data_IF_041115168743
#
_entry.id   IF_041115168743
#
_cell.length_a   1.000
_cell.length_b   1.000
_cell.length_c   1.000
_cell.angle_alpha   90.00
_cell.angle_beta   90.00
_cell.angle_gamma   90.00
#
_symmetry.space_group_name_H-M   'P 1'
#
loop_
_entity.id
_entity.type
_entity.pdbx_description
1 polymer ?
#
# COMPACT_ATOMS: atom_id res chain seq x y z
N UNK A 1 -7.46 -10.63 -15.26
CA UNK A 1 -8.00 -8.74 -15.94
C UNK A 1 -9.17 -8.81 -15.04
N UNK A 2 -9.67 -8.07 -14.29
CA UNK A 2 -11.37 -7.59 -13.77
C UNK A 2 -11.57 -6.33 -14.68
N UNK A 3 -12.46 -6.20 -15.21
CA UNK A 3 -12.86 -4.66 -15.97
C UNK A 3 -14.23 -4.69 -15.23
N UNK A 4 -14.58 -3.03 -14.95
CA UNK A 4 -15.95 -2.59 -14.24
C UNK A 4 -15.92 -1.13 -14.15
N UNK A 5 -17.32 -0.90 -13.78
CA UNK A 5 -17.16 0.55 -13.49
C UNK A 5 -17.49 0.39 -11.80
N UNK A 6 -18.01 -0.70 -10.97
CA UNK A 6 -18.35 -0.48 -9.94
C UNK A 6 -18.17 -2.18 -9.72
N UNK A 7 -17.24 -2.52 -9.07
CA UNK A 7 -17.08 -3.46 -8.47
C UNK A 7 -16.29 -3.98 -6.60
N UNK A 8 -17.52 -4.92 -6.31
CA UNK A 8 -16.68 -5.61 -4.86
C UNK A 8 -15.80 -6.71 -5.72
N UNK A 9 -14.52 -6.95 -4.85
CA UNK A 9 -13.62 -8.27 -4.77
C UNK A 9 -13.33 -8.70 -3.57
N UNK A 10 -13.96 -9.48 -3.05
CA UNK A 10 -13.49 -10.47 -2.08
C UNK A 10 -12.82 -11.35 -2.07
N UNK A 11 -11.15 -11.98 -1.65
CA UNK A 11 -10.44 -12.92 -2.13
C UNK A 11 -9.97 -13.01 -0.35
N UNK A 12 -10.21 -14.51 -0.36
CA UNK A 12 -9.80 -15.33 1.16
C UNK A 12 -8.66 -16.21 0.75
N UNK A 13 -7.70 -16.17 0.81
CA UNK A 13 -6.71 -17.53 1.04
C UNK A 13 -6.19 -17.79 2.17
N UNK A 14 -6.14 -19.06 2.54
CA UNK A 14 -5.83 -19.74 3.37
C UNK A 14 -4.86 -20.69 3.19
N UNK A 15 -3.50 -21.13 4.07
CA UNK A 15 -2.55 -21.78 3.74
C UNK A 15 -1.09 -21.28 3.25
N UNK A 16 -0.43 -21.88 3.38
CA UNK A 16 1.09 -21.13 2.96
C UNK A 16 1.43 -21.15 1.23
N UNK A 17 1.94 -20.64 1.24
CA UNK A 17 2.52 -20.53 -0.23
C UNK A 17 1.49 -19.99 -1.44
N UNK A 18 0.34 -19.48 -0.76
CA UNK A 18 -0.51 -18.77 -1.69
C UNK A 18 -0.21 -17.50 -2.72
N UNK A 19 -0.88 -17.60 -3.90
CA UNK A 19 -0.21 -16.70 -4.64
C UNK A 19 -1.53 -16.08 -5.03
N UNK A 20 -2.10 -14.65 -5.16
CA UNK A 20 -2.50 -13.67 -5.69
C UNK A 20 -2.17 -12.63 -6.68
N UNK A 21 -2.16 -12.70 -8.30
CA UNK A 21 -1.81 -11.85 -8.85
C UNK A 21 -3.56 -11.30 -9.75
N UNK A 22 -3.65 -9.73 -9.06
CA UNK A 22 -4.75 -9.23 -9.69
C UNK A 22 -3.95 -7.56 -10.85
N UNK A 23 -4.87 -7.97 -11.92
CA UNK A 23 -4.72 -6.67 -12.95
C UNK A 23 -6.27 -5.97 -13.10
N UNK A 24 -6.74 -4.85 -12.32
CA UNK A 24 -8.16 -4.51 -11.95
C UNK A 24 -8.34 -3.14 -12.61
N UNK A 25 -9.32 -2.93 -13.20
CA UNK A 25 -9.31 -2.32 -14.34
C UNK A 25 -11.10 -1.42 -13.79
N UNK A 26 -11.07 -0.26 -12.58
CA UNK A 26 -12.56 -0.29 -12.55
C UNK A 26 -12.43 1.07 -11.71
N UNK A 27 -13.09 2.01 -12.01
CA UNK A 27 -13.62 3.07 -11.14
C UNK A 27 -14.57 2.75 -9.66
N UNK A 28 -14.08 3.21 -8.50
CA UNK A 28 -15.38 3.01 -7.65
C UNK A 28 -15.33 1.16 -6.92
N UNK A 29 -14.16 0.58 -7.13
CA UNK A 29 -14.45 -0.37 -6.64
C UNK A 29 -14.19 -0.47 -5.32
N UNK A 30 -14.28 -1.95 -4.57
CA UNK A 30 -14.15 -2.16 -3.01
C UNK A 30 -13.22 -3.27 -2.80
N UNK A 31 -12.09 -3.78 -2.49
CA UNK A 31 -11.17 -4.96 -2.56
C UNK A 31 -11.03 -5.24 -0.97
N UNK A 32 -11.60 -6.57 -0.83
CA UNK A 32 -11.23 -7.12 0.66
C UNK A 32 -10.14 -8.35 0.27
N UNK A 33 -9.09 -8.48 0.92
CA UNK A 33 -7.86 -9.02 0.61
C UNK A 33 -7.41 -9.81 1.77
N UNK A 34 -7.72 -11.00 2.41
CA UNK A 34 -7.30 -11.49 3.58
C UNK A 34 -6.12 -12.69 2.99
N UNK A 35 -5.16 -12.78 3.57
CA UNK A 35 -4.11 -13.88 3.36
C UNK A 35 -3.69 -14.17 4.99
N UNK A 36 -3.99 -15.47 5.16
CA UNK A 36 -3.72 -16.40 6.33
C UNK A 36 -2.68 -17.82 6.31
N UNK A 37 -1.30 -17.38 6.47
CA UNK A 37 -0.72 -18.61 6.39
C UNK A 37 0.91 -17.94 5.59
N UNK A 38 2.01 -18.52 5.99
CA UNK A 38 3.30 -17.99 5.88
C UNK A 38 3.45 -18.31 4.21
N UNK A 39 4.38 -17.26 3.64
CA UNK A 39 5.12 -17.38 2.54
C UNK A 39 4.56 -16.71 0.74
N UNK A 40 3.03 -16.08 1.59
CA UNK A 40 2.10 -15.54 0.57
C UNK A 40 2.37 -14.37 -0.62
N UNK A 41 2.26 -14.92 -1.60
CA UNK A 41 2.56 -13.50 -2.49
C UNK A 41 0.67 -12.99 -2.73
N UNK A 42 0.82 -11.48 -2.45
CA UNK A 42 0.23 -10.56 -2.67
C UNK A 42 0.38 -9.79 -4.19
N UNK A 43 0.32 -9.80 -5.36
CA UNK A 43 0.59 -9.14 -6.11
C UNK A 43 -0.46 -8.09 -6.69
N UNK A 44 -1.00 -6.91 -6.77
CA UNK A 44 -2.26 -6.31 -7.07
C UNK A 44 -2.03 -4.97 -7.69
N UNK A 45 -2.34 -4.84 -9.37
CA UNK A 45 -2.21 -3.85 -10.29
C UNK A 45 -3.74 -3.09 -10.39
N UNK A 46 -3.74 -1.35 -10.77
CA UNK A 46 -4.83 -0.77 -10.79
C UNK A 46 -4.39 0.35 -12.06
N UNK A 47 -5.21 0.03 -13.00
CA UNK A 47 -4.75 0.85 -14.13
C UNK A 47 -3.50 1.16 -14.73
N UNK A 48 -2.65 0.15 -14.72
CA UNK A 48 -1.34 0.37 -15.26
C UNK A 48 -1.94 0.98 -16.83
N UNK A 49 -2.60 0.90 -17.55
CA UNK A 49 -2.59 1.49 -18.78
C UNK A 49 -4.17 2.33 -19.80
N UNK A 50 -4.57 2.49 -18.58
CA UNK A 50 -6.20 3.26 -18.81
C UNK A 50 -6.16 4.29 -17.52
N UNK A 51 -6.17 5.51 -18.54
CA UNK A 51 -6.00 6.42 -17.66
C UNK A 51 -7.44 7.16 -17.01
N UNK A 52 -8.31 6.40 -16.82
CA UNK A 52 -10.01 6.40 -16.00
C UNK A 52 -10.58 5.37 -14.96
N UNK A 53 -9.52 4.17 -14.83
CA UNK A 53 -9.79 3.07 -14.20
C UNK A 53 -9.67 3.08 -12.73
N UNK A 54 -9.42 4.13 -11.74
CA UNK A 54 -8.58 3.90 -10.64
C UNK A 54 -9.43 4.91 -9.39
N UNK A 55 -10.58 6.10 -9.61
CA UNK A 55 -11.17 7.01 -8.69
C UNK A 55 -11.89 6.09 -8.03
N UNK A 56 -12.11 6.12 -6.61
CA UNK A 56 -12.81 6.46 -5.52
C UNK A 56 -13.14 4.89 -5.08
N UNK A 57 -11.87 4.12 -4.67
CA UNK A 57 -11.61 2.83 -4.46
C UNK A 57 -11.16 2.83 -3.18
N UNK A 58 -11.57 1.33 -2.33
CA UNK A 58 -11.74 1.45 -1.43
C UNK A 58 -10.97 0.33 -1.57
N UNK A 59 -9.57 -0.22 -0.86
CA UNK A 59 -8.43 -1.03 -0.55
C UNK A 59 -8.14 -2.08 0.87
N UNK A 60 -8.63 -3.03 0.99
CA UNK A 60 -8.28 -3.23 2.88
C UNK A 60 -7.60 -4.37 2.65
N UNK A 61 -6.40 -4.29 2.85
CA UNK A 61 -5.44 -5.61 2.97
C UNK A 61 -5.05 -6.46 4.45
N UNK A 62 -5.08 -7.29 4.54
CA UNK A 62 -5.22 -8.15 5.52
C UNK A 62 -4.17 -9.60 5.84
N UNK A 63 -3.07 -9.20 6.52
CA UNK A 63 -1.95 -10.12 6.44
C UNK A 63 -1.75 -10.99 7.60
N UNK A 64 -1.90 -12.67 8.18
CA UNK A 64 -1.68 -13.03 9.03
C UNK A 64 -1.08 -14.19 9.02
N UNK A 65 1.23 -14.16 9.43
CA UNK A 65 1.63 -15.01 8.98
C UNK A 65 3.04 -14.20 8.55
N UNK A 66 4.27 -15.55 8.38
CA UNK A 66 5.63 -14.38 7.97
C UNK A 66 5.76 -14.85 6.66
N UNK A 67 6.90 -13.62 6.57
CA UNK A 67 7.38 -13.63 4.98
C UNK A 67 6.68 -13.73 4.35
N UNK A 68 5.41 -12.76 3.87
CA UNK A 68 4.67 -12.90 3.12
C UNK A 68 5.19 -11.68 2.35
N UNK A 69 4.92 -11.37 0.71
CA UNK A 69 5.44 -10.36 0.09
C UNK A 69 4.11 -9.61 -0.63
N UNK A 70 4.00 -8.66 -0.54
CA UNK A 70 2.58 -7.87 -0.57
C UNK A 70 3.22 -6.75 -1.58
N UNK A 71 2.91 -6.27 -2.64
CA UNK A 71 2.90 -5.65 -3.97
C UNK A 71 1.38 -4.88 -4.33
N UNK A 72 1.24 -3.65 -4.25
CA UNK A 72 0.27 -3.06 -4.46
C UNK A 72 0.80 -1.83 -5.72
N UNK A 73 0.00 -1.84 -7.00
CA UNK A 73 0.54 -0.28 -7.73
C UNK A 73 -0.80 0.46 -7.91
N UNK A 74 -0.95 1.14 -8.11
CA UNK A 74 -2.23 1.83 -8.13
C UNK A 74 -2.06 2.94 -8.95
N UNK A 75 -2.84 3.40 -9.86
CA UNK A 75 -2.81 4.58 -10.66
C UNK A 75 -1.88 4.88 -11.50
N UNK A 76 -0.23 4.27 -11.77
CA UNK A 76 0.26 4.42 -12.37
C UNK A 76 0.14 4.85 -13.30
N UNK A 77 -0.58 4.75 -14.45
CA UNK A 77 -0.45 4.96 -15.91
C UNK A 77 -1.38 6.58 -15.53
N UNK A 78 -2.00 7.05 -14.92
CA UNK A 78 -2.45 8.01 -14.80
C UNK A 78 -3.36 8.48 -13.37
N UNK A 79 -3.27 10.17 -12.87
CA UNK A 79 -3.50 10.34 -11.53
C UNK A 79 -5.26 9.81 -11.56
N UNK A 80 -5.29 9.15 -10.11
CA UNK A 80 -6.73 8.67 -10.13
C UNK A 80 -6.83 10.03 -8.68
N UNK A 81 -8.45 9.89 -8.44
CA UNK A 81 -9.12 10.78 -7.31
C UNK A 81 -9.51 9.49 -6.12
N UNK A 82 -8.76 10.17 -4.75
CA UNK A 82 -9.97 9.45 -3.71
C UNK A 82 -9.66 8.05 -3.79
N UNK A 83 -8.54 7.60 -3.10
CA UNK A 83 -8.23 6.24 -2.65
C UNK A 83 -8.40 6.10 -0.89
N UNK A 84 -9.19 4.95 -0.55
CA UNK A 84 -9.02 4.89 0.80
C UNK A 84 -7.94 3.36 0.90
N UNK A 85 -6.98 3.07 1.46
CA UNK A 85 -6.59 2.42 1.45
C UNK A 85 -5.72 1.79 2.87
N UNK A 86 -6.84 0.66 3.42
CA UNK A 86 -6.14 -0.36 4.83
C UNK A 86 -5.53 -1.37 4.88
N UNK A 87 -4.18 -1.48 5.28
CA UNK A 87 -3.17 -2.60 5.61
C UNK A 87 -3.78 -2.81 6.88
N UNK A 88 -3.39 -4.67 7.15
CA UNK A 88 -3.16 -4.93 8.32
C UNK A 88 -2.16 -5.86 8.28
N UNK A 89 -1.08 -6.32 9.09
CA UNK A 89 -0.13 -7.22 8.71
C UNK A 89 0.14 -7.52 10.27
N UNK A 90 -0.06 -8.68 10.30
CA UNK A 90 0.53 -9.73 11.58
C UNK A 90 1.85 -10.71 11.52
N UNK A 91 2.65 -10.26 12.05
CA UNK A 91 3.96 -11.29 11.54
C UNK A 91 4.99 -10.65 11.26
N UNK A 92 6.05 -11.62 11.28
CA UNK A 92 7.23 -11.02 11.07
C UNK A 92 7.93 -11.22 9.35
N UNK A 93 8.88 -10.56 9.17
CA UNK A 93 9.80 -10.61 7.69
C UNK A 93 8.26 -10.57 7.02
N UNK A 94 8.01 -9.73 6.96
CA UNK A 94 7.12 -9.33 5.87
C UNK A 94 7.65 -8.38 5.25
N UNK A 95 7.36 -8.01 3.57
CA UNK A 95 7.59 -6.89 2.77
C UNK A 95 6.49 -6.72 1.97
N UNK A 96 5.93 -5.41 2.51
CA UNK A 96 5.06 -4.42 2.01
C UNK A 96 5.87 -3.28 0.75
N UNK A 97 5.09 -3.70 -0.33
CA UNK A 97 5.86 -2.73 -1.52
C UNK A 97 4.37 -2.15 -1.94
N UNK A 98 4.53 -0.57 -1.62
CA UNK A 98 2.91 0.54 -2.37
C UNK A 98 3.21 1.49 -3.23
N UNK A 99 2.74 1.30 -4.07
CA UNK A 99 2.84 2.85 -5.30
C UNK A 99 1.51 2.88 -5.41
N UNK A 100 1.77 4.81 -5.17
CA UNK A 100 0.45 5.35 -5.01
C UNK A 100 0.74 6.41 -5.83
N UNK A 101 -0.33 6.25 -7.15
CA UNK A 101 -0.18 7.62 -7.56
C UNK A 101 -1.83 8.19 -7.77
N UNK A 102 -2.49 8.98 -6.62
CA UNK A 102 -3.80 9.35 -6.37
C UNK A 102 -4.12 10.37 -5.75
N UNK A 103 -4.30 11.54 -6.22
CA UNK A 103 -5.11 13.16 -5.34
C UNK A 103 -5.84 12.52 -4.34
N UNK A 104 -6.11 13.26 -3.14
CA UNK A 104 -6.38 12.76 -2.35
C UNK A 104 -6.37 11.25 -1.30
N UNK A 105 -5.39 10.57 -1.83
CA UNK A 105 -5.28 9.19 -0.73
C UNK A 105 -5.29 8.96 0.47
N UNK A 106 -6.08 8.48 1.10
CA UNK A 106 -6.18 8.25 2.91
C UNK A 106 -5.27 6.68 2.97
N UNK A 107 -4.43 6.27 3.16
CA UNK A 107 -3.72 5.64 3.73
C UNK A 107 -3.19 5.03 5.06
N UNK A 108 -3.63 4.04 5.91
CA UNK A 108 -3.64 3.25 6.86
C UNK A 108 -2.74 1.84 6.94
N UNK A 109 -1.64 2.00 7.46
CA UNK A 109 -0.68 0.87 7.84
C UNK A 109 -0.24 0.62 9.08
N UNK A 110 -0.90 -0.62 9.52
CA UNK A 110 -0.82 -1.30 10.68
C UNK A 110 -0.17 -2.27 10.71
N UNK A 111 0.80 -2.63 11.34
CA UNK A 111 1.90 -3.67 11.58
C UNK A 111 2.22 -4.30 12.95
N UNK A 112 2.19 -5.12 12.88
CA UNK A 112 2.58 -5.78 14.39
C UNK A 112 3.20 -7.25 13.95
N UNK A 113 4.91 -7.35 14.13
CA UNK A 113 5.53 -7.91 14.56
C UNK A 113 7.10 -7.11 13.98
N UNK A 114 7.88 -8.65 14.11
CA UNK A 114 9.12 -8.05 13.64
C UNK A 114 10.35 -8.17 12.08
N UNK A 115 11.29 -7.42 12.27
CA UNK A 115 11.48 -7.85 10.51
C UNK A 115 10.63 -7.49 9.77
N UNK A 116 10.03 -6.45 9.36
CA UNK A 116 9.00 -6.14 8.75
C UNK A 116 9.46 -4.93 7.78
N UNK A 117 9.62 -5.07 6.76
CA UNK A 117 10.16 -4.00 5.87
C UNK A 117 8.52 -3.30 4.89
N UNK A 118 8.51 -2.14 4.81
CA UNK A 118 8.08 -1.33 3.94
C UNK A 118 8.35 -0.23 3.04
N UNK A 119 8.20 -0.49 1.87
CA UNK A 119 8.72 0.58 0.57
C UNK A 119 7.08 1.17 0.32
N UNK A 120 6.93 2.43 0.84
CA UNK A 120 5.67 3.25 0.10
C UNK A 120 6.13 4.54 -0.51
N UNK A 121 5.71 4.75 -1.75
CA UNK A 121 5.87 5.42 -2.44
C UNK A 121 4.32 5.91 -3.35
N UNK A 122 4.28 7.22 -2.45
CA UNK A 122 2.71 8.13 -3.10
C UNK A 122 3.13 9.43 -3.54
N UNK A 123 3.13 9.20 -4.78
CA UNK A 123 3.01 10.47 -5.93
C UNK A 123 1.13 10.88 -6.58
N UNK A 124 1.83 11.85 -5.79
CA UNK A 124 -0.13 12.64 -6.34
C UNK A 124 0.42 13.87 -6.42
N UNK A 125 -1.14 14.78 -6.36
CA UNK A 125 -1.19 16.10 -7.01
C UNK A 125 -1.78 17.36 -5.50
N UNK A 126 -2.10 16.25 -4.69
CA UNK A 126 -3.27 17.23 -3.87
C UNK A 126 -3.06 16.51 -2.52
N UNK A 127 -2.55 16.27 -1.14
CA UNK A 127 -3.43 16.01 -0.37
C UNK A 127 -3.71 14.45 0.25
N UNK A 128 -2.36 14.07 -0.22
CA UNK A 128 -1.80 12.72 0.67
C UNK A 128 -2.23 12.67 2.21
N UNK A 129 -2.58 11.74 2.67
CA UNK A 129 -3.11 11.45 4.37
C UNK A 129 -2.28 9.67 4.09
N UNK A 130 -0.85 9.65 4.91
CA UNK A 130 -0.42 8.53 5.25
C UNK A 130 0.15 8.23 6.80
N UNK A 131 -0.56 7.06 7.16
CA UNK A 131 -0.18 6.83 8.46
C UNK A 131 0.01 5.24 9.10
N UNK A 132 1.31 5.41 9.17
CA UNK A 132 2.21 3.91 9.01
C UNK A 132 1.77 4.04 11.08
N UNK A 133 1.47 2.37 11.76
CA UNK A 133 1.54 2.11 12.80
C UNK A 133 2.12 0.86 12.96
N UNK A 134 3.56 0.98 13.45
CA UNK A 134 4.47 -0.41 13.91
C UNK A 134 4.53 -0.67 15.38
N UNK A 135 4.51 -1.83 15.46
CA UNK A 135 4.64 -2.43 17.32
C UNK A 135 5.23 -3.75 16.35
N UNK A 136 6.80 -3.93 17.38
CA UNK A 136 7.62 -4.90 17.09
C UNK A 136 8.99 -4.67 17.54
N UNK A 137 9.83 -5.51 17.29
CA UNK A 137 11.62 -5.49 17.01
C UNK A 137 12.06 -4.86 15.58
N UNK A 138 13.05 -5.05 14.76
CA UNK A 138 13.78 -4.31 13.97
C UNK A 138 12.87 -4.38 12.87
N UNK A 139 12.60 -3.14 11.85
CA UNK A 139 12.10 -2.78 10.82
C UNK A 139 12.87 -1.96 10.12
N UNK A 140 12.54 -1.91 8.70
CA UNK A 140 12.94 -1.08 7.67
C UNK A 140 12.04 -0.41 6.40
N UNK A 141 11.61 0.49 7.24
CA UNK A 141 10.71 1.67 6.27
C UNK A 141 11.61 2.48 5.55
N UNK A 142 10.74 2.46 4.01
CA UNK A 142 11.57 3.92 3.00
C UNK A 142 10.01 4.30 2.50
N UNK A 143 10.13 5.44 3.36
CA UNK A 143 8.33 6.60 2.51
C UNK A 143 9.19 7.24 1.96
N UNK A 144 8.15 7.37 0.95
CA UNK A 144 8.64 8.75 -0.34
C UNK A 144 7.04 9.26 -0.35
N UNK A 145 6.80 10.19 0.04
CA UNK A 145 5.63 11.31 -0.33
C UNK A 145 5.48 12.19 -1.14
N UNK A 146 5.18 12.45 -2.18
CA UNK A 146 5.58 13.40 -3.27
C UNK A 146 4.53 14.10 -3.65
N UNK A 147 4.46 15.40 -3.73
CA UNK A 147 3.18 16.37 -4.28
C UNK A 147 3.58 17.29 -4.98
N UNK A 148 2.87 18.05 -5.87
CA UNK A 148 2.83 19.13 -6.14
C UNK A 148 2.21 20.22 -5.96
N UNK A 149 1.51 20.33 -4.69
CA UNK A 149 0.57 20.87 -3.78
C UNK A 149 0.75 20.88 -2.54
N UNK A 150 0.67 21.85 -1.49
CA UNK A 150 0.44 21.34 -0.36
C UNK A 150 -0.85 20.70 0.61
N UNK A 151 -0.49 20.40 1.92
CA UNK A 151 -1.42 19.83 2.40
C UNK A 151 -1.27 18.15 2.30
N UNK A 152 -0.36 17.65 2.34
CA UNK A 152 -0.19 16.34 2.30
C UNK A 152 0.38 15.81 3.93
N UNK A 153 -0.08 14.92 4.21
CA UNK A 153 0.08 14.50 5.54
C UNK A 153 0.45 13.09 6.41
N UNK A 154 2.14 13.25 6.69
CA UNK A 154 2.56 12.10 7.22
C UNK A 154 3.04 11.79 8.70
N UNK A 155 2.54 10.68 8.83
CA UNK A 155 2.19 10.22 10.17
C UNK A 155 3.26 8.91 10.21
N UNK A 156 4.51 8.72 11.34
CA UNK A 156 4.88 7.26 11.69
C UNK A 156 4.76 7.42 13.63
N UNK A 157 4.40 5.97 13.31
CA UNK A 157 4.04 5.70 15.16
C UNK A 157 4.45 4.58 15.07
N UNK A 158 5.75 4.01 15.49
CA UNK A 158 6.72 2.94 15.83
C UNK A 158 7.30 2.86 17.01
N UNK A 159 7.44 1.48 17.95
CA UNK A 159 7.52 1.54 19.08
C UNK A 159 8.37 -0.71 18.26
N UNK A 160 9.69 -0.12 18.45
CA UNK A 160 10.50 -1.17 18.40
C UNK A 160 11.49 -1.04 19.21
N UNK A 161 12.57 -2.02 18.78
CA UNK A 161 13.86 -1.90 19.68
C UNK A 161 14.80 -1.56 18.46
N UNK A 162 15.31 -1.62 17.67
CA UNK A 162 16.06 -1.63 16.49
C UNK A 162 15.31 -1.36 15.10
N UNK A 163 16.15 -0.66 13.78
CA UNK A 163 15.66 -0.52 12.78
C UNK A 163 15.99 0.74 12.30
N UNK A 164 15.77 1.24 10.56
CA UNK A 164 15.68 1.92 9.58
C UNK A 164 14.53 2.48 9.20
N UNK A 165 14.42 3.97 9.56
CA UNK A 165 13.14 4.43 9.46
C UNK A 165 14.18 5.75 8.51
N UNK A 166 13.47 5.60 6.70
CA UNK A 166 13.74 6.60 6.02
C UNK A 166 12.54 7.32 5.23
N UNK A 167 12.77 8.41 5.50
CA UNK A 167 11.16 9.49 4.53
C UNK A 167 11.78 10.61 4.20
N UNK A 168 10.88 10.97 2.67
CA UNK A 168 11.09 11.74 1.73
C UNK A 168 9.43 12.39 2.31
N UNK A 169 9.66 13.31 2.17
CA UNK A 169 8.30 14.35 2.14
C UNK A 169 8.52 15.07 0.92
N UNK A 170 8.14 15.79 -0.03
CA UNK A 170 8.49 17.20 -0.52
C UNK A 170 7.76 17.31 -1.68
N UNK A 171 7.37 18.32 -1.78
CA UNK A 171 6.17 19.49 -2.88
C UNK A 171 7.11 19.30 -4.06
N UNK A 172 8.38 18.59 -4.61
CA UNK A 172 9.12 18.30 -6.04
C UNK A 172 9.72 17.39 -5.67
N UNK A 173 9.55 16.53 -6.89
CA UNK A 173 10.12 15.08 -7.13
C UNK A 173 11.48 15.43 -7.01
N UNK A 174 11.74 14.72 -6.02
CA UNK A 174 13.06 14.41 -5.45
C UNK A 174 13.35 12.77 -5.38
N UNK A 175 14.76 12.51 -5.86
CA UNK A 175 15.17 11.26 -5.68
C UNK A 175 15.49 10.65 -3.95
N UNK A 176 14.47 9.97 -3.95
CA UNK A 176 14.69 9.71 -2.47
C UNK A 176 16.30 9.37 -2.32
N UNK A 177 16.58 9.47 -0.89
CA UNK A 177 17.96 9.85 -0.31
C UNK A 177 17.97 9.28 0.71
N UNK A 178 18.49 8.61 1.30
CA UNK A 178 18.67 8.04 2.87
C UNK A 178 20.26 8.02 2.87
#
# INVERSE_FOLDING_TARGET
DIDGTTMTLDVLQKGNTNKFLGDIWADNYTGYFSFIGDTNTFNMSTDETNATGADGSNVNVQVTGNTNTMTLNHAMAALAANLDLDWTVQGGSNSITASIDVDGATNYMNIDGNDNTVTYDGDGYAGGYFHLTHVGGSRTFNIDQESTSDNDWLKITSAGSSGTVCVTQSDATTSFVC
#
